data_IF_484281659711
#
_entry.id   IF_484281659711
#
_cell.length_a   1.000
_cell.length_b   1.000
_cell.length_c   1.000
_cell.angle_alpha   90.00
_cell.angle_beta   90.00
_cell.angle_gamma   90.00
#
_symmetry.space_group_name_H-M   'P 1'
#
loop_
_entity.id
_entity.type
_entity.pdbx_description
1 polymer ?
#
# COMPACT_ATOMS: atom_id res chain seq x y z
N UNK A 1 6.95 10.06 13.24
CA UNK A 1 5.97 9.91 14.06
C UNK A 1 4.56 9.62 13.85
N UNK A 2 3.67 9.08 13.48
CA UNK A 2 2.52 8.81 13.11
C UNK A 2 1.82 8.98 14.39
N UNK A 3 0.14 9.39 14.36
CA UNK A 3 -0.57 9.33 15.69
C UNK A 3 -1.83 9.13 14.90
N UNK A 4 -2.47 8.31 16.07
CA UNK A 4 -4.14 8.26 15.48
C UNK A 4 -4.62 9.38 14.67
N UNK A 5 -5.52 9.33 14.05
CA UNK A 5 -6.25 10.20 13.17
C UNK A 5 -5.16 11.44 12.41
N UNK A 6 -4.00 11.21 12.28
CA UNK A 6 -3.57 11.66 11.32
C UNK A 6 -4.01 11.00 9.84
N UNK A 7 -3.22 12.09 8.85
CA UNK A 7 -3.83 12.26 7.00
C UNK A 7 -1.99 12.05 7.00
N UNK A 8 -2.08 10.47 6.41
CA UNK A 8 -1.37 9.76 5.25
C UNK A 8 -1.40 9.93 4.18
N UNK A 9 -0.57 11.00 3.17
CA UNK A 9 -0.64 10.41 2.02
C UNK A 9 1.01 8.93 1.76
N UNK A 10 0.64 8.11 0.75
CA UNK A 10 1.31 7.28 0.76
C UNK A 10 1.53 7.23 -0.84
N UNK A 11 2.83 7.56 -1.77
CA UNK A 11 3.12 7.53 -3.19
C UNK A 11 3.99 6.56 -3.35
N UNK A 12 3.72 5.55 -4.59
CA UNK A 12 5.33 5.46 -5.08
C UNK A 12 5.31 5.60 -6.83
N UNK A 13 6.67 5.92 -7.01
CA UNK A 13 6.97 6.44 -8.32
C UNK A 13 8.12 5.19 -8.92
N UNK A 14 7.62 4.72 -10.01
CA UNK A 14 8.73 3.78 -10.21
C UNK A 14 9.66 4.17 -11.91
N UNK A 15 10.66 4.31 -11.43
CA UNK A 15 11.07 5.42 -12.35
C UNK A 15 12.48 4.21 -13.64
N UNK A 16 12.29 3.00 -12.66
CA UNK A 16 13.09 2.14 -13.64
C UNK A 16 12.64 0.78 -13.04
N UNK A 17 12.25 -0.51 -14.08
CA UNK A 17 12.55 -1.79 -13.49
C UNK A 17 13.23 -2.32 -12.58
N UNK A 18 14.21 -1.63 -11.88
CA UNK A 18 15.50 -1.81 -10.87
C UNK A 18 14.90 -1.16 -10.50
N UNK A 19 14.57 0.41 -9.90
CA UNK A 19 14.22 1.38 -9.03
C UNK A 19 12.79 2.05 -9.18
N UNK A 20 12.49 2.84 -7.33
CA UNK A 20 10.96 3.15 -7.40
C UNK A 20 11.72 4.18 -6.15
N UNK A 21 11.30 5.53 -6.34
CA UNK A 21 11.07 6.37 -5.07
C UNK A 21 9.42 6.14 -4.11
N UNK A 22 9.84 6.04 -2.64
CA UNK A 22 8.76 5.61 -2.20
C UNK A 22 8.33 6.91 -1.44
N UNK A 23 7.52 7.65 -0.94
CA UNK A 23 7.07 9.00 -0.47
C UNK A 23 6.12 9.06 0.25
N UNK A 24 6.59 8.94 1.78
CA UNK A 24 5.13 8.82 2.83
C UNK A 24 5.20 10.75 3.41
N UNK A 25 4.18 11.37 3.30
CA UNK A 25 3.68 12.72 3.85
C UNK A 25 3.09 12.64 4.85
N UNK A 26 3.19 13.00 6.14
CA UNK A 26 1.72 12.89 7.12
C UNK A 26 1.32 14.69 7.09
N UNK A 27 0.11 14.78 6.10
CA UNK A 27 -0.24 16.15 6.30
C UNK A 27 -0.87 16.90 7.40
N UNK A 28 -1.05 15.86 8.26
CA UNK A 28 -1.35 16.74 9.52
C UNK A 28 -0.05 17.48 10.27
N UNK A 29 1.12 16.77 10.24
CA UNK A 29 2.31 17.06 10.84
C UNK A 29 3.33 18.06 9.84
N UNK A 30 2.69 17.88 8.50
CA UNK A 30 3.26 18.45 7.33
C UNK A 30 5.12 17.85 7.24
N UNK A 31 5.31 16.79 7.74
CA UNK A 31 6.52 16.12 7.17
C UNK A 31 6.62 15.03 6.12
N UNK A 32 7.49 15.30 5.33
CA UNK A 32 7.82 14.30 4.59
C UNK A 32 8.88 13.81 4.29
N UNK A 33 8.94 11.91 4.22
CA UNK A 33 10.18 11.43 4.04
C UNK A 33 10.03 10.68 2.69
N UNK A 34 11.37 10.70 1.75
CA UNK A 34 11.36 10.03 0.54
C UNK A 34 12.74 8.96 0.95
N UNK A 35 12.40 7.65 0.07
CA UNK A 35 13.60 7.01 -0.03
C UNK A 35 13.39 6.33 -1.51
N UNK A 36 14.81 6.32 -1.87
CA UNK A 36 14.83 5.37 -3.42
C UNK A 36 15.26 3.90 -2.74
N UNK A 37 14.29 2.95 -3.64
CA UNK A 37 14.67 1.90 -3.26
C UNK A 37 14.79 1.17 -4.98
N UNK A 38 16.01 0.33 -4.65
CA UNK A 38 16.52 -0.51 -5.96
C UNK A 38 16.52 -1.98 -5.45
N UNK A 39 16.10 -2.39 -7.15
CA UNK A 39 15.84 -3.88 -6.81
C UNK A 39 17.27 -5.11 -5.87
N UNK A 40 17.21 -5.75 -5.13
CA UNK A 40 18.65 -6.36 -4.52
C UNK A 40 19.11 -7.15 -5.61
N UNK A 41 18.61 -7.90 -6.45
CA UNK A 41 19.39 -8.42 -7.72
C UNK A 41 18.47 -8.51 -9.18
N UNK A 42 19.51 -8.83 -10.07
CA UNK A 42 18.78 -8.27 -11.58
C UNK A 42 17.47 -9.03 -11.66
N UNK A 43 17.50 -10.22 -11.20
CA UNK A 43 15.83 -11.00 -11.06
C UNK A 43 14.52 -10.38 -10.27
N UNK A 44 14.79 -9.58 -9.76
CA UNK A 44 13.98 -9.02 -8.76
C UNK A 44 12.95 -7.90 -8.93
N UNK A 45 13.37 -7.49 -10.30
CA UNK A 45 13.03 -6.21 -10.60
C UNK A 45 11.63 -6.47 -10.53
N UNK A 46 10.80 -5.00 -10.67
CA UNK A 46 9.46 -4.77 -10.82
C UNK A 46 8.94 -4.78 -12.13
N UNK A 47 7.93 -6.06 -12.27
CA UNK A 47 7.21 -5.81 -13.58
C UNK A 47 5.68 -4.97 -14.04
N UNK A 48 5.62 -4.10 -12.90
CA UNK A 48 4.21 -2.83 -13.04
C UNK A 48 3.24 -3.32 -13.45
N UNK A 49 2.87 -4.51 -13.08
CA UNK A 49 1.01 -5.43 -13.46
C UNK A 49 0.37 -5.00 -11.76
N UNK A 50 0.52 -4.58 -10.85
CA UNK A 50 0.08 -4.16 -10.28
C UNK A 50 -0.29 -3.05 -9.33
N UNK A 51 -1.14 -2.57 -9.11
CA UNK A 51 -1.34 -1.18 -8.22
C UNK A 51 -2.34 -1.84 -7.04
N UNK A 52 -1.68 -1.68 -5.72
CA UNK A 52 -2.89 -2.01 -4.69
C UNK A 52 -2.85 -1.16 -3.82
N UNK A 53 -3.89 -1.50 -2.89
CA UNK A 53 -4.43 -0.48 -1.43
C UNK A 53 -4.49 -1.76 -0.39
N UNK A 54 -3.80 -2.07 0.21
CA UNK A 54 -3.86 -3.17 1.26
C UNK A 54 -3.67 -3.01 2.60
N UNK A 55 -4.58 -3.15 3.44
CA UNK A 55 -4.12 -3.68 5.03
C UNK A 55 -3.84 -4.92 5.05
N UNK A 56 -2.64 -5.31 5.57
CA UNK A 56 -2.31 -6.60 5.90
C UNK A 56 -2.04 -7.44 7.29
N UNK A 57 -1.99 -8.61 7.36
CA UNK A 57 -1.61 -8.83 8.18
C UNK A 57 -0.14 -9.72 8.31
N UNK A 58 0.86 -8.44 8.17
CA UNK A 58 2.67 -8.66 7.45
C UNK A 58 3.20 -9.86 8.43
N UNK A 59 4.17 -10.25 8.07
CA UNK A 59 5.01 -11.41 8.70
C UNK A 59 5.72 -10.70 9.36
N UNK A 60 6.32 -10.96 10.47
CA UNK A 60 8.15 -10.98 11.26
C UNK A 60 8.48 -12.12 11.75
N UNK A 61 9.85 -12.27 10.92
CA UNK A 61 10.60 -13.18 11.54
C UNK A 61 9.93 -14.64 10.79
N UNK A 62 9.44 -14.72 9.88
CA UNK A 62 8.77 -16.14 9.59
C UNK A 62 6.99 -16.21 9.97
N UNK A 63 6.85 -15.54 11.16
CA UNK A 63 5.60 -16.26 11.85
C UNK A 63 4.72 -14.63 11.75
N UNK A 64 3.12 -14.69 11.24
CA UNK A 64 2.43 -13.46 11.16
C UNK A 64 2.36 -12.71 12.25
N UNK A 65 2.01 -11.89 12.60
CA UNK A 65 1.93 -11.06 13.74
C UNK A 65 0.67 -10.85 14.15
N UNK A 66 0.19 -10.59 15.92
CA UNK A 66 -0.88 -10.83 15.88
C UNK A 66 -1.71 -9.41 15.38
N UNK A 67 -2.74 -10.14 14.68
CA UNK A 67 -3.98 -8.92 13.81
C UNK A 67 -4.32 -8.02 14.74
N UNK A 68 -4.39 -7.16 15.15
CA UNK A 68 -4.90 -5.99 15.79
C UNK A 68 -6.04 -5.85 15.30
N UNK A 69 -7.04 -5.28 16.11
CA UNK A 69 -8.56 -5.07 15.85
C UNK A 69 -7.82 -3.43 15.55
N UNK A 70 -8.57 -2.71 14.26
CA UNK A 70 -8.81 -1.43 14.19
C UNK A 70 -10.17 -1.13 13.56
N UNK A 71 -10.84 0.23 13.53
CA UNK A 71 -11.64 0.96 13.00
C UNK A 71 -12.10 0.50 11.28
N UNK A 72 -11.57 1.98 10.71
CA UNK A 72 -11.92 2.02 9.57
C UNK A 72 -10.76 2.27 8.92
N UNK A 73 -10.01 1.95 8.09
CA UNK A 73 -8.83 2.42 7.49
C UNK A 73 -9.51 2.76 6.25
N UNK A 74 -9.18 4.54 5.52
CA UNK A 74 -9.84 4.82 4.46
C UNK A 74 -8.62 4.87 3.11
N UNK A 75 -8.57 4.64 2.33
CA UNK A 75 -7.81 5.07 1.18
C UNK A 75 -8.44 5.84 0.61
N UNK A 76 -8.18 7.31 0.51
CA UNK A 76 -8.59 8.20 -0.86
C UNK A 76 -8.05 8.94 -1.53
N UNK A 77 -8.70 9.19 -2.65
CA UNK A 77 -8.12 9.69 -3.77
C UNK A 77 -6.64 8.68 -4.57
N UNK A 78 -7.46 7.09 -4.39
CA UNK A 78 -6.67 6.12 -5.20
C UNK A 78 -6.15 5.91 -6.69
N UNK A 79 -5.18 6.52 -7.17
CA UNK A 79 -4.75 6.29 -8.57
C UNK A 79 -3.18 6.15 -8.55
N UNK A 80 -3.56 5.05 -9.73
CA UNK A 80 -2.02 4.53 -10.84
C UNK A 80 -2.25 4.95 -11.92
N UNK A 81 -0.92 5.23 -12.33
CA UNK A 81 -0.78 5.75 -13.53
C UNK A 81 0.38 4.39 -14.43
N UNK A 82 -0.25 4.15 -15.29
CA UNK A 82 0.14 3.00 -16.58
C UNK A 82 0.28 3.89 -17.76
N UNK A 83 1.28 3.75 -18.47
CA UNK A 83 1.52 3.82 -19.82
C UNK A 83 0.59 5.68 -19.90
N UNK A 84 0.79 6.45 -19.33
CA UNK A 84 0.05 7.97 -18.97
C UNK A 84 -1.02 7.96 -18.77
N UNK A 85 -1.77 6.86 -18.95
CA UNK A 85 -3.23 6.68 -18.12
C UNK A 85 -3.77 6.54 -17.21
N UNK A 86 -4.92 7.09 -16.57
CA UNK A 86 -4.73 7.19 -14.92
C UNK A 86 -5.81 5.61 -14.70
N UNK A 87 -5.48 4.98 -13.67
CA UNK A 87 -6.44 4.08 -13.12
C UNK A 87 -7.00 3.99 -11.73
N UNK A 88 -7.96 3.94 -11.61
CA UNK A 88 -8.99 4.63 -10.11
C UNK A 88 -8.88 2.78 -10.22
N UNK A 89 -10.38 3.13 -8.97
CA UNK A 89 -10.20 1.64 -8.22
C UNK A 89 -11.83 0.42 -9.05
N UNK A 90 -12.07 1.30 -10.44
CA UNK A 90 -12.98 0.85 -11.46
C UNK A 90 -12.60 -0.60 -11.12
N UNK A 91 -13.38 -1.91 -11.39
CA UNK A 91 -12.81 -3.19 -11.77
C UNK A 91 -11.66 -3.79 -10.99
N UNK A 92 -11.24 -3.02 -9.62
CA UNK A 92 -10.17 -3.69 -8.75
C UNK A 92 -11.11 -4.68 -8.45
N UNK A 93 -9.55 -6.29 -8.26
CA UNK A 93 -9.98 -6.78 -7.23
C UNK A 93 -10.40 -7.13 -5.85
N UNK A 94 -11.09 -7.69 -5.43
CA UNK A 94 -11.27 -6.92 -3.89
C UNK A 94 -10.86 -8.12 -2.86
N UNK A 95 -10.14 -8.02 -2.31
CA UNK A 95 -9.44 -9.25 -1.50
C UNK A 95 -9.55 -8.83 0.42
N UNK A 96 -10.34 -9.44 0.79
CA UNK A 96 -10.68 -9.64 1.94
C UNK A 96 -9.74 -10.37 3.21
N UNK A 97 -9.12 -10.30 3.97
CA UNK A 97 -8.73 -10.95 5.04
C UNK A 97 -9.38 -11.75 5.80
N UNK A 98 -8.95 -12.93 5.68
CA UNK A 98 -10.10 -14.31 6.48
C UNK A 98 -8.89 -14.96 7.45
N UNK A 99 -9.06 -15.33 8.31
CA UNK A 99 -8.47 -16.43 9.38
C UNK A 99 -9.34 -17.64 10.07
N UNK A 100 -9.16 -18.38 9.92
CA UNK A 100 -9.97 -19.34 10.47
C UNK A 100 -11.13 -19.83 9.95
N UNK A 101 -11.75 -19.57 8.72
CA UNK A 101 -12.60 -19.63 7.43
C UNK A 101 -13.98 -17.84 8.20
N UNK A 102 -12.96 -17.20 9.14
CA UNK A 102 -13.67 -15.70 9.42
C UNK A 102 -13.19 -14.52 8.84
N UNK A 103 -13.84 -13.73 8.19
CA UNK A 103 -13.54 -12.11 7.81
C UNK A 103 -13.17 -11.47 8.99
N UNK A 104 -11.93 -11.41 8.92
CA UNK A 104 -11.17 -10.70 9.83
C UNK A 104 -11.14 -9.06 9.53
N UNK A 105 -11.30 -9.04 8.15
CA UNK A 105 -11.43 -7.58 7.74
C UNK A 105 -11.44 -7.86 6.60
N UNK A 106 -13.05 -7.44 6.54
CA UNK A 106 -13.96 -6.75 4.92
C UNK A 106 -13.07 -5.78 4.36
N UNK A 107 -13.62 -5.15 2.62
CA UNK A 107 -13.13 -4.05 2.14
C UNK A 107 -14.18 -4.08 1.40
N UNK A 108 -14.42 -2.35 0.99
CA UNK A 108 -15.19 -2.09 0.37
C UNK A 108 -15.12 -1.12 -0.91
N UNK A 109 -15.55 -1.03 -1.79
CA UNK A 109 -14.92 0.22 -3.22
C UNK A 109 -16.21 0.79 -2.75
N UNK A 110 -16.15 1.80 -2.94
CA UNK A 110 -17.39 2.95 -2.89
C UNK A 110 -17.17 4.25 -3.58
#
# INVERSE_FOLDING_TARGET
MVNPGDVIVASINVAAPDRGVCMIENQSTRKTVSKTIYAPDSTATMAGWNAEWVGENFDSDGEAVPFVAFDLVRFEKCAAYADGVEHGLENAAVYELVKDEVVVAGVKVV
#
